data_IF_440094923995
#
_entry.id   IF_440094923995
#
_cell.length_a   1.000
_cell.length_b   1.000
_cell.length_c   1.000
_cell.angle_alpha   90.00
_cell.angle_beta   90.00
_cell.angle_gamma   90.00
#
_symmetry.space_group_name_H-M   'P 1'
#
loop_
_entity.id
_entity.type
_entity.pdbx_description
1 polymer ?
#
# COMPACT_ATOMS: atom_id res chain seq x y z
N UNK A 1 23.70 22.46 -35.65
CA UNK A 1 23.85 21.42 -34.86
C UNK A 1 24.40 21.04 -34.14
N UNK A 2 24.04 21.44 -32.60
CA UNK A 2 24.94 20.75 -31.74
C UNK A 2 24.83 19.09 -31.18
N UNK A 3 25.80 18.93 -30.67
CA UNK A 3 25.91 16.85 -30.92
C UNK A 3 25.45 16.78 -29.37
N UNK A 4 24.38 15.56 -29.65
CA UNK A 4 24.25 14.94 -28.69
C UNK A 4 24.77 14.40 -27.01
N UNK A 5 25.14 15.72 -26.74
CA UNK A 5 25.91 15.36 -25.50
C UNK A 5 25.05 15.12 -24.06
N UNK A 6 23.26 14.76 -24.50
CA UNK A 6 22.90 14.53 -23.30
C UNK A 6 22.55 12.71 -23.32
N UNK A 7 23.32 12.09 -24.42
CA UNK A 7 23.08 10.74 -24.36
C UNK A 7 23.99 9.93 -22.97
N UNK A 8 24.72 10.83 -23.14
CA UNK A 8 26.64 10.02 -21.93
C UNK A 8 25.88 10.11 -20.52
N UNK A 9 25.61 11.60 -20.32
CA UNK A 9 24.93 11.75 -19.04
C UNK A 9 23.50 10.87 -18.51
N UNK A 10 22.86 10.63 -19.07
CA UNK A 10 21.70 9.24 -18.73
C UNK A 10 22.12 7.98 -18.46
N UNK A 11 23.34 7.55 -19.34
CA UNK A 11 23.51 6.56 -19.20
C UNK A 11 24.60 6.64 -17.89
N UNK A 12 25.14 7.16 -17.16
CA UNK A 12 25.95 7.16 -15.76
C UNK A 12 25.26 7.51 -15.09
N UNK A 13 24.10 8.30 -15.20
CA UNK A 13 22.68 8.43 -14.15
C UNK A 13 21.99 6.97 -14.12
N UNK A 14 21.65 6.64 -15.06
CA UNK A 14 20.89 4.76 -14.75
C UNK A 14 21.75 3.96 -14.45
N UNK A 15 23.26 4.27 -14.74
CA UNK A 15 24.18 3.30 -13.99
C UNK A 15 24.01 3.58 -12.72
N UNK A 16 24.43 4.87 -12.20
CA UNK A 16 24.35 5.34 -10.44
C UNK A 16 22.97 4.54 -10.01
N UNK A 17 21.34 4.65 -10.38
CA UNK A 17 20.44 4.19 -9.88
C UNK A 17 20.66 2.93 -9.94
N UNK A 18 21.16 1.95 -11.00
CA UNK A 18 21.13 0.19 -10.42
C UNK A 18 21.92 0.16 -9.65
N UNK A 19 23.60 1.02 -9.36
CA UNK A 19 24.21 0.50 -8.54
C UNK A 19 23.62 0.73 -7.22
N UNK A 20 23.44 1.80 -6.80
CA UNK A 20 22.56 2.61 -5.76
C UNK A 20 21.02 1.35 -5.17
N UNK A 21 20.45 1.14 -6.09
CA UNK A 21 19.45 -0.09 -5.61
C UNK A 21 19.83 -1.45 -5.17
N UNK A 22 20.92 -2.21 -5.80
CA UNK A 22 22.09 -2.87 -5.92
C UNK A 22 22.58 -3.21 -4.63
N UNK A 23 23.09 -2.11 -3.81
CA UNK A 23 24.08 -1.56 -2.90
C UNK A 23 22.84 -1.73 -1.94
N UNK A 24 21.96 -1.41 -1.93
CA UNK A 24 20.58 -0.70 -1.10
C UNK A 24 20.02 -2.12 -0.44
N UNK A 25 19.79 -2.82 -1.55
CA UNK A 25 19.60 -4.53 -1.19
C UNK A 25 20.02 -5.28 -0.53
N UNK A 26 21.72 -4.91 -1.13
CA UNK A 26 22.84 -5.67 -0.15
C UNK A 26 22.72 -5.44 1.14
N UNK A 27 22.53 -4.23 1.36
CA UNK A 27 22.46 -3.62 2.83
C UNK A 27 21.13 -3.89 3.43
N UNK A 28 20.01 -4.23 3.00
CA UNK A 28 18.86 -4.55 3.52
C UNK A 28 19.12 -6.13 3.67
N UNK A 29 19.65 -7.10 2.94
CA UNK A 29 19.70 -8.51 2.84
C UNK A 29 20.46 -8.60 4.25
N UNK A 30 21.41 -8.18 4.81
CA UNK A 30 22.53 -8.00 5.70
C UNK A 30 22.78 -7.65 6.89
N UNK A 31 21.51 -6.87 7.10
CA UNK A 31 21.07 -5.76 7.98
C UNK A 31 19.72 -5.89 8.38
N UNK A 32 18.77 -5.95 7.84
CA UNK A 32 17.88 -5.83 8.13
C UNK A 32 16.96 -7.43 8.15
N UNK A 33 16.07 -7.70 9.34
CA UNK A 33 15.19 -8.45 9.56
C UNK A 33 14.17 -9.14 8.67
N UNK A 34 14.19 -10.09 8.34
CA UNK A 34 12.21 -10.52 7.83
C UNK A 34 11.35 -9.67 8.57
N UNK A 35 10.77 -9.12 7.75
CA UNK A 35 9.39 -8.70 7.94
C UNK A 35 7.73 -9.51 8.39
N UNK A 36 7.46 -9.34 9.66
CA UNK A 36 6.38 -10.43 9.82
C UNK A 36 5.61 -11.24 8.55
N UNK A 37 4.83 -10.36 7.74
CA UNK A 37 4.04 -10.65 6.78
C UNK A 37 4.73 -10.86 5.70
N UNK A 38 5.81 -10.52 5.54
CA UNK A 38 6.57 -11.19 4.41
C UNK A 38 6.61 -12.51 4.53
N UNK A 39 7.52 -12.81 5.98
CA UNK A 39 8.04 -14.24 6.27
C UNK A 39 7.15 -14.96 6.38
N UNK A 40 5.95 -14.64 7.02
CA UNK A 40 4.74 -15.65 7.04
C UNK A 40 4.10 -15.89 6.55
N UNK A 41 3.46 -14.34 5.26
CA UNK A 41 2.13 -14.58 4.32
C UNK A 41 3.11 -14.52 2.67
N UNK A 42 3.37 -13.37 2.69
CA UNK A 42 4.10 -13.23 1.09
C UNK A 42 5.05 -14.05 0.05
N UNK A 43 6.12 -14.66 1.23
CA UNK A 43 7.17 -15.19 0.78
C UNK A 43 6.87 -16.81 0.55
N UNK A 44 6.01 -17.19 0.95
CA UNK A 44 5.30 -18.99 1.14
C UNK A 44 4.11 -18.98 -0.23
N UNK A 45 4.43 -17.85 -1.31
CA UNK A 45 2.87 -17.90 -1.73
C UNK A 45 3.64 -18.78 -3.21
N UNK A 46 2.18 -19.65 -3.44
CA UNK A 46 2.34 -20.18 -5.14
C UNK A 46 1.72 -19.84 -6.03
N UNK A 47 2.22 -20.04 -6.78
CA UNK A 47 1.14 -19.28 -7.97
C UNK A 47 -0.06 -21.08 -8.28
N UNK A 48 -0.12 -22.04 -7.83
CA UNK A 48 -0.57 -22.56 -8.21
C UNK A 48 -2.09 -22.42 -7.26
N UNK A 49 -1.53 -22.30 -5.72
CA UNK A 49 -2.65 -22.33 -4.52
C UNK A 49 -2.30 -21.30 -3.80
N UNK A 50 -2.40 -19.85 -3.88
CA UNK A 50 -2.37 -19.10 -3.06
C UNK A 50 -2.88 -18.96 -1.64
N UNK A 51 -4.09 -19.45 -1.64
CA UNK A 51 -4.96 -19.71 -0.62
C UNK A 51 -4.03 -20.99 0.33
N UNK A 52 -2.98 -21.74 0.21
CA UNK A 52 -2.02 -22.81 0.74
C UNK A 52 -1.63 -21.90 2.56
N UNK A 53 -2.16 -20.67 1.97
CA UNK A 53 -0.93 -19.84 3.63
C UNK A 53 -2.48 -19.42 4.09
N UNK A 54 -2.27 -19.60 4.98
CA UNK A 54 -3.74 -19.00 6.17
C UNK A 54 -3.60 -17.76 6.14
N UNK A 55 -2.66 -17.14 6.59
CA UNK A 55 -2.90 -15.28 6.33
C UNK A 55 -3.10 -14.45 5.05
N UNK A 56 -3.30 -15.37 3.82
CA UNK A 56 -3.49 -14.82 2.44
C UNK A 56 -4.85 -14.35 2.74
N UNK A 57 -5.18 -13.19 2.44
CA UNK A 57 -6.81 -12.95 2.16
C UNK A 57 -7.05 -11.94 0.83
N UNK A 58 -5.39 -11.71 -0.16
CA UNK A 58 -5.55 -10.96 -1.15
C UNK A 58 -6.29 -11.97 -2.28
N UNK A 59 -6.96 -11.02 -3.49
CA UNK A 59 -7.19 -11.77 -4.75
C UNK A 59 -6.10 -12.55 -4.86
N UNK A 60 -6.37 -13.69 -5.29
CA UNK A 60 -5.01 -14.64 -5.83
C UNK A 60 -4.28 -13.96 -6.78
N UNK A 61 -4.72 -13.36 -7.74
CA UNK A 61 -3.84 -12.23 -8.72
C UNK A 61 -2.64 -11.43 -8.39
N UNK A 62 -3.31 -10.88 -7.21
CA UNK A 62 -2.05 -10.39 -6.33
C UNK A 62 -0.59 -10.99 -6.62
N UNK A 63 -0.25 -12.32 -6.24
CA UNK A 63 0.79 -12.87 -6.08
C UNK A 63 1.29 -12.94 -7.57
N UNK A 64 0.68 -12.55 -8.71
CA UNK A 64 1.13 -12.25 -9.80
C UNK A 64 2.11 -10.85 -10.01
N UNK A 65 1.97 -9.80 -9.58
CA UNK A 65 2.93 -8.77 -8.69
C UNK A 65 3.69 -8.70 -7.30
N UNK A 66 4.02 -10.29 -6.99
CA UNK A 66 5.01 -10.35 -6.13
C UNK A 66 6.15 -11.34 -6.62
N UNK A 67 6.74 -11.61 -7.84
CA UNK A 67 7.55 -12.20 -8.50
C UNK A 67 9.39 -12.40 -7.36
N UNK A 68 9.47 -11.62 -6.36
CA UNK A 68 10.68 -11.18 -5.74
C UNK A 68 9.87 -12.53 -4.34
N UNK A 69 8.79 -12.64 -4.46
CA UNK A 69 8.06 -13.86 -3.11
C UNK A 69 9.49 -15.15 -3.48
N UNK A 70 9.32 -15.34 -5.12
CA UNK A 70 10.21 -16.47 -5.22
C UNK A 70 11.63 -16.83 -4.93
N UNK A 71 12.40 -15.80 -4.63
CA UNK A 71 13.71 -15.20 -4.16
C UNK A 71 13.73 -16.25 -2.66
N UNK A 72 15.16 -16.34 -2.51
CA UNK A 72 15.32 -16.54 -0.73
C UNK A 72 14.56 -14.81 -0.20
N UNK A 73 14.30 -16.06 0.84
CA UNK A 73 13.67 -15.11 1.66
C UNK A 73 13.73 -13.93 2.29
N UNK A 74 15.66 -13.73 2.31
CA UNK A 74 15.94 -12.30 3.17
C UNK A 74 15.85 -11.21 1.55
N UNK A 75 16.44 -12.04 0.55
CA UNK A 75 16.53 -10.97 -0.67
C UNK A 75 15.03 -10.50 -1.28
N UNK A 76 13.72 -11.57 -1.38
CA UNK A 76 12.28 -10.97 -1.34
C UNK A 76 12.04 -9.98 -0.45
N UNK A 77 12.40 -9.84 0.85
CA UNK A 77 12.64 -9.08 2.18
C UNK A 77 12.99 -7.64 1.58
N UNK A 78 14.07 -7.71 1.04
CA UNK A 78 14.58 -6.75 1.21
C UNK A 78 14.11 -5.83 -0.39
N UNK A 79 13.65 -6.81 -1.15
CA UNK A 79 12.83 -6.35 -2.31
C UNK A 79 11.77 -5.77 -2.36
N UNK A 80 11.04 -5.89 -1.47
CA UNK A 80 9.65 -5.78 -0.72
C UNK A 80 10.00 -4.46 0.49
N UNK A 81 10.58 -4.41 1.03
CA UNK A 81 10.89 -2.97 1.81
C UNK A 81 11.25 -2.05 0.97
N UNK A 82 12.31 -2.20 -0.09
CA UNK A 82 12.55 -1.24 -1.29
C UNK A 82 11.55 -0.82 -1.84
N UNK A 83 10.91 -1.76 -2.67
CA UNK A 83 9.71 -1.29 -3.15
C UNK A 83 8.35 -0.60 -2.48
N UNK A 84 8.14 -0.82 -1.08
CA UNK A 84 7.63 0.19 0.12
C UNK A 84 8.20 1.75 -0.41
N UNK A 85 9.41 1.90 0.14
CA UNK A 85 10.38 2.74 -0.04
C UNK A 85 9.95 3.69 -0.84
N UNK A 86 10.37 3.18 -2.34
CA UNK A 86 10.30 3.90 -4.21
C UNK A 86 8.65 4.61 -4.24
N UNK A 87 8.30 3.25 -3.97
CA UNK A 87 7.03 3.66 -4.28
C UNK A 87 6.23 4.76 -3.60
N UNK A 88 6.77 5.29 -1.87
CA UNK A 88 6.30 6.44 -1.54
C UNK A 88 6.99 7.54 -1.53
N UNK A 89 8.33 7.22 -2.15
CA UNK A 89 9.03 8.52 -2.58
C UNK A 89 8.39 8.90 -3.99
N UNK A 90 8.06 8.09 -5.37
CA UNK A 90 7.66 8.48 -6.59
C UNK A 90 6.06 8.69 -5.95
N UNK A 91 5.14 8.45 -5.10
CA UNK A 91 3.58 8.82 -4.94
C UNK A 91 3.84 10.14 -4.50
N UNK A 92 4.25 10.55 -3.26
CA UNK A 92 4.85 11.93 -2.44
C UNK A 92 5.07 12.61 -4.21
N UNK A 93 6.41 12.91 -4.95
CA UNK A 93 6.77 12.97 -5.65
C UNK A 93 5.78 13.57 -7.01
N UNK A 94 4.93 12.46 -7.55
CA UNK A 94 3.83 12.85 -8.09
C UNK A 94 2.40 13.50 -8.05
N UNK A 95 2.08 13.38 -6.44
CA UNK A 95 1.09 13.72 -5.76
C UNK A 95 1.73 15.27 -5.46
N UNK A 96 2.72 15.86 -6.07
CA UNK A 96 3.34 17.22 -5.77
C UNK A 96 3.49 17.56 -3.90
N UNK A 97 3.42 16.82 -3.57
CA UNK A 97 4.56 16.60 -2.07
C UNK A 97 5.90 16.92 -1.99
N UNK A 98 6.35 17.51 -1.66
CA UNK A 98 8.00 17.78 -0.95
C UNK A 98 8.61 17.16 0.27
N UNK A 99 10.16 17.56 0.60
CA UNK A 99 10.35 16.67 1.96
C UNK A 99 9.65 16.70 3.43
N UNK A 100 8.82 18.18 3.42
CA UNK A 100 7.88 17.67 4.22
C UNK A 100 7.14 16.70 4.73
N UNK A 101 6.47 16.34 3.37
CA UNK A 101 5.46 15.42 3.15
C UNK A 101 6.13 13.62 3.23
N UNK A 102 7.55 13.72 2.75
CA UNK A 102 8.74 12.53 2.92
C UNK A 102 8.65 12.74 4.27
N UNK A 103 9.31 13.72 5.54
CA UNK A 103 9.28 13.62 6.57
C UNK A 103 8.22 13.29 7.55
N UNK A 104 7.01 13.58 7.20
CA UNK A 104 6.20 13.23 8.14
C UNK A 104 5.71 11.74 7.98
N UNK A 105 6.13 10.94 6.45
CA UNK A 105 5.48 9.69 6.47
C UNK A 105 6.78 8.70 7.08
N UNK A 106 8.12 9.22 6.82
CA UNK A 106 9.17 8.05 7.10
C UNK A 106 9.45 8.44 8.62
N UNK A 107 9.06 9.18 9.34
CA UNK A 107 8.80 9.67 10.52
C UNK A 107 7.71 9.24 11.45
N UNK A 108 6.48 8.44 10.93
CA UNK A 108 5.59 8.10 11.11
C UNK A 108 5.94 6.92 12.30
N UNK A 109 4.83 6.59 13.29
CA UNK A 109 4.40 5.08 13.63
C UNK A 109 4.34 3.98 12.66
N UNK A 110 3.50 4.34 11.54
CA UNK A 110 2.68 3.72 11.07
C UNK A 110 4.02 3.37 9.69
N UNK A 111 4.64 4.26 9.47
CA UNK A 111 5.97 3.75 8.51
C UNK A 111 6.79 2.60 9.24
N UNK A 112 7.23 2.62 10.24
CA UNK A 112 8.05 1.59 11.36
C UNK A 112 7.34 0.53 11.61
N UNK A 113 6.17 0.37 11.70
CA UNK A 113 4.96 -1.05 11.40
C UNK A 113 4.93 -1.27 10.50
N UNK A 114 4.78 -0.35 8.76
CA UNK A 114 5.07 -1.01 7.65
C UNK A 114 6.17 -1.55 7.55
N UNK A 115 7.80 -0.87 7.82
CA UNK A 115 9.06 -1.61 8.52
C UNK A 115 8.80 -3.42 8.77
N UNK A 116 8.43 -2.78 9.69
CA UNK A 116 8.25 -4.08 10.90
C UNK A 116 7.56 -5.30 10.06
N UNK A 117 6.63 -4.94 9.56
CA UNK A 117 5.29 -5.87 9.08
C UNK A 117 5.92 -6.53 7.30
N UNK A 118 6.46 -5.61 6.66
CA UNK A 118 6.75 -5.35 5.61
C UNK A 118 6.12 -5.92 4.30
N UNK A 119 4.26 -5.38 4.41
CA UNK A 119 3.40 -5.62 3.90
C UNK A 119 3.64 -4.98 2.31
N UNK A 120 2.62 -5.32 1.78
CA UNK A 120 2.50 -4.73 -0.12
C UNK A 120 1.56 -3.88 -0.40
N UNK A 121 1.49 -2.52 1.20
CA UNK A 121 1.04 -1.53 0.62
C UNK A 121 1.66 -0.27 -0.43
N UNK A 122 2.73 -1.03 -1.13
CA UNK A 122 3.07 -0.28 -1.83
C UNK A 122 2.10 -0.76 -3.13
N UNK A 123 1.56 -1.71 -3.54
CA UNK A 123 0.79 -1.79 -4.33
C UNK A 123 -0.59 -1.26 -4.56
N UNK A 124 -1.50 -0.56 -3.82
CA UNK A 124 -2.65 0.09 -3.51
C UNK A 124 -2.28 1.74 -4.56
N UNK A 125 -1.15 2.01 -3.48
CA UNK A 125 -0.17 3.14 -3.81
C UNK A 125 0.48 3.33 -5.07
N UNK A 126 1.02 3.01 -5.09
CA UNK A 126 1.27 2.37 -7.10
C UNK A 126 0.11 2.50 -7.56
N UNK A 127 -1.01 1.81 -7.65
CA UNK A 127 -2.53 1.87 -8.13
C UNK A 127 -3.06 3.41 -8.06
N UNK A 128 -2.60 4.08 -7.28
CA UNK A 128 -3.52 5.49 -7.50
C UNK A 128 -2.44 5.94 -8.08
N UNK A 129 -1.29 6.36 -7.56
CA UNK A 129 -0.05 7.12 -8.44
C UNK A 129 0.17 6.97 -9.64
N UNK A 130 -0.30 5.61 -10.55
CA UNK A 130 -0.12 5.22 -12.07
C UNK A 130 -1.76 5.79 -12.56
N UNK A 131 -2.64 5.47 -12.00
CA UNK A 131 -3.81 5.69 -12.61
C UNK A 131 -4.13 4.90 -13.84
N UNK A 132 -5.32 4.62 -14.92
CA UNK A 132 -6.08 3.89 -15.53
C UNK A 132 -4.65 3.56 -16.69
N UNK A 133 -4.71 2.76 -17.02
CA UNK A 133 -5.83 1.38 -16.90
C UNK A 133 -5.78 0.69 -15.94
N UNK A 134 -4.31 0.23 -15.51
CA UNK A 134 -4.06 -0.53 -14.64
C UNK A 134 -3.88 -0.39 -13.28
N UNK A 135 -3.71 1.31 -12.86
CA UNK A 135 -4.27 1.41 -11.33
C UNK A 135 -5.24 0.82 -10.84
N UNK A 136 -6.28 0.76 -11.65
CA UNK A 136 -7.56 0.19 -10.76
C UNK A 136 -7.17 -1.24 -10.17
N UNK A 137 -6.54 -2.12 -11.36
CA UNK A 137 -5.93 -3.40 -11.14
C UNK A 137 -5.30 -3.69 -9.66
N UNK A 138 -4.20 -2.83 -9.61
CA UNK A 138 -3.41 -2.49 -8.42
C UNK A 138 -4.29 -1.98 -6.83
N UNK A 139 -5.65 -1.76 -6.97
CA UNK A 139 -6.08 -0.80 -6.00
C UNK A 139 -6.82 -2.30 -4.97
N UNK A 140 -7.80 -3.15 -6.50
CA UNK A 140 -8.21 -4.03 -6.03
C UNK A 140 -7.49 -5.18 -5.00
N UNK A 141 -6.04 -4.96 -5.21
CA UNK A 141 -5.34 -5.96 -4.85
C UNK A 141 -5.40 -5.85 -3.08
N UNK A 142 -5.95 -4.73 -2.54
CA UNK A 142 -5.88 -4.15 -1.32
C UNK A 142 -6.88 -3.30 -0.98
N UNK A 143 -8.42 -3.76 -1.33
CA UNK A 143 -9.26 -2.57 -0.99
C UNK A 143 -9.42 -1.87 -0.15
N UNK A 144 -9.46 -2.22 0.87
CA UNK A 144 -9.30 -1.72 2.89
C UNK A 144 -8.45 -0.77 2.81
N UNK A 145 -7.39 -0.45 1.80
CA UNK A 145 -6.42 0.86 1.93
C UNK A 145 -6.79 2.42 1.60
N UNK A 146 -7.03 2.04 0.18
CA UNK A 146 -7.27 3.31 -0.78
C UNK A 146 -8.64 2.66 -1.37
N UNK A 147 -9.08 1.84 -1.79
CA UNK A 147 -10.10 1.75 -2.65
C UNK A 147 -11.70 2.67 -3.27
N UNK A 148 -11.71 3.30 -2.28
CA UNK A 148 -12.48 4.32 -2.26
C UNK A 148 -12.24 5.63 -3.33
N UNK A 149 -11.23 5.25 -4.18
CA UNK A 149 -10.53 5.85 -5.47
C UNK A 149 -10.79 5.79 -6.12
N UNK A 150 -11.30 4.33 -6.23
CA UNK A 150 -11.72 3.44 -7.46
C UNK A 150 -13.47 4.35 -8.43
N UNK A 151 -14.14 4.65 -6.62
CA UNK A 151 -15.61 5.15 -7.30
C UNK A 151 -15.39 6.52 -7.87
N UNK A 152 -14.48 7.39 -7.85
CA UNK A 152 -14.01 8.69 -8.44
C UNK A 152 -13.85 7.90 -9.90
N UNK A 153 -12.92 7.38 -9.79
CA UNK A 153 -12.58 6.86 -11.43
C UNK A 153 -13.29 6.03 -12.14
N UNK A 154 -14.86 4.97 -11.90
CA UNK A 154 -15.53 4.61 -12.55
C UNK A 154 -16.52 5.73 -12.46
N UNK A 155 -16.35 6.67 -11.85
CA UNK A 155 -18.12 8.01 -12.14
C UNK A 155 -17.20 8.56 -13.67
N UNK A 156 -15.60 9.10 -13.82
CA UNK A 156 -15.05 9.56 -15.15
C UNK A 156 -15.54 8.61 -15.71
N UNK A 157 -15.02 7.17 -15.89
CA UNK A 157 -15.32 6.30 -16.77
C UNK A 157 -14.89 4.71 -16.41
N UNK A 158 -16.34 4.76 -16.33
CA UNK A 158 -16.43 2.79 -16.30
C UNK A 158 -15.21 1.84 -16.63
N UNK A 159 -15.11 1.83 -18.04
CA UNK A 159 -14.35 1.33 -18.93
C UNK A 159 -12.66 0.60 -18.16
N UNK A 160 -12.48 1.83 -16.97
CA UNK A 160 -11.11 1.46 -16.53
C UNK A 160 -11.14 0.02 -15.51
N UNK A 161 -12.91 -0.39 -15.51
CA UNK A 161 -12.92 -1.61 -14.28
C UNK A 161 -12.74 -2.85 -15.37
N UNK A 162 -12.64 -2.86 -16.72
CA UNK A 162 -12.67 -4.12 -17.66
C UNK A 162 -11.43 -4.96 -17.48
N UNK A 163 -10.78 -4.17 -17.18
CA UNK A 163 -8.88 -4.88 -16.98
C UNK A 163 -9.18 -5.53 -15.60
N UNK A 164 -9.62 -4.72 -14.06
CA UNK A 164 -9.90 -5.37 -12.78
C UNK A 164 -11.05 -6.59 -12.88
N UNK A 165 -11.99 -6.61 -14.17
CA UNK A 165 -13.37 -7.34 -14.03
C UNK A 165 -12.47 -8.96 -14.97
N UNK A 166 -12.09 -8.68 -15.46
CA UNK A 166 -11.10 -9.45 -16.79
C UNK A 166 -10.13 -10.16 -15.97
N UNK A 167 -9.70 -9.41 -14.55
CA UNK A 167 -8.41 -10.54 -14.11
C UNK A 167 -9.17 -10.75 -12.43
N UNK A 168 -10.58 -10.24 -12.19
CA UNK A 168 -11.65 -11.51 -11.12
C UNK A 168 -11.98 -12.52 -12.40
N UNK A 169 -12.64 -12.30 -13.65
CA UNK A 169 -13.29 -13.49 -13.87
C UNK A 169 -11.81 -14.61 -14.10
N UNK A 170 -11.10 -14.17 -14.56
CA UNK A 170 -9.65 -15.13 -15.22
C UNK A 170 -9.22 -15.98 -13.77
N UNK A 171 -9.60 -15.37 -12.69
CA UNK A 171 -8.89 -15.66 -11.61
C UNK A 171 -10.34 -16.50 -10.82
N UNK A 172 -11.71 -16.67 -11.18
CA UNK A 172 -12.20 -17.26 -10.89
C UNK A 172 -11.77 -18.77 -11.69
N UNK A 173 -11.18 -18.95 -13.24
CA UNK A 173 -11.13 -20.20 -13.51
C UNK A 173 -9.70 -20.86 -13.37
N UNK A 174 -8.94 -19.70 -12.75
CA UNK A 174 -7.49 -20.63 -12.47
C UNK A 174 -7.46 -20.99 -10.90
N UNK A 175 -8.18 -20.16 -9.91
CA UNK A 175 -8.39 -20.44 -8.36
C UNK A 175 -9.42 -21.04 -8.10
N UNK A 176 -10.20 -21.09 -8.99
CA UNK A 176 -12.12 -20.94 -8.63
C UNK A 176 -12.55 -20.22 -8.04
N UNK A 177 -13.72 -20.81 -6.71
CA UNK A 177 -14.74 -19.53 -5.66
C UNK A 177 -13.80 -19.32 -4.90
N UNK A 178 -12.46 -18.94 -4.95
CA UNK A 178 -11.84 -18.55 -3.74
C UNK A 178 -12.30 -17.52 -2.68
N UNK A 179 -13.34 -16.86 -3.03
CA UNK A 179 -14.03 -16.08 -2.02
C UNK A 179 -14.32 -16.69 -1.07
N UNK A 180 -15.17 -17.89 -0.84
CA UNK A 180 -15.62 -19.10 0.18
C UNK A 180 -14.11 -19.65 0.87
N UNK A 181 -13.07 -19.44 0.45
CA UNK A 181 -11.87 -19.81 0.84
C UNK A 181 -11.69 -18.49 2.21
N UNK A 182 -11.32 -17.26 1.93
CA UNK A 182 -11.32 -16.21 2.98
C UNK A 182 -12.64 -15.93 3.42
N UNK A 183 -13.75 -16.35 3.32
CA UNK A 183 -14.82 -16.27 4.10
C UNK A 183 -14.58 -16.49 5.26
N UNK A 184 -14.11 -17.32 6.07
CA UNK A 184 -13.89 -18.01 7.52
C UNK A 184 -12.92 -16.97 8.28
N UNK A 185 -12.19 -16.49 7.19
CA UNK A 185 -10.89 -15.82 7.83
C UNK A 185 -11.35 -13.96 8.50
N UNK A 186 -11.65 -13.72 9.45
CA UNK A 186 -12.13 -12.82 9.96
C UNK A 186 -11.51 -11.85 11.05
N UNK A 187 -10.20 -11.13 10.34
CA UNK A 187 -9.62 -10.35 10.90
C UNK A 187 -10.03 -9.01 11.43
N UNK A 188 -11.26 -9.18 11.95
CA UNK A 188 -12.11 -7.95 12.55
C UNK A 188 -12.17 -7.92 14.22
N UNK A 189 -11.59 -9.30 14.36
CA UNK A 189 -11.46 -9.62 15.94
C UNK A 189 -9.93 -9.92 16.30
N UNK A 190 -9.16 -9.33 15.31
CA UNK A 190 -7.47 -9.54 15.62
C UNK A 190 -7.28 -8.32 15.88
N UNK A 191 -6.15 -8.69 17.28
CA UNK A 191 -5.16 -7.58 17.88
C UNK A 191 -4.86 -6.36 17.02
N UNK A 192 -4.92 -6.64 15.70
CA UNK A 192 -4.06 -5.86 15.09
C UNK A 192 -4.76 -4.75 14.10
N UNK A 193 -6.53 -4.67 14.59
CA UNK A 193 -6.96 -4.29 13.91
C UNK A 193 -7.52 -2.87 13.75
N UNK A 194 -7.27 -1.84 13.17
CA UNK A 194 -7.77 -0.60 13.79
C UNK A 194 -8.43 0.06 12.84
N UNK A 195 -9.65 -0.60 12.72
CA UNK A 195 -10.70 0.07 12.12
C UNK A 195 -11.68 0.67 13.03
N UNK A 196 -12.24 1.83 12.66
CA UNK A 196 -12.72 2.75 13.52
C UNK A 196 -14.49 2.51 13.41
N UNK A 197 -14.92 1.56 12.98
CA UNK A 197 -16.26 1.31 12.99
C UNK A 197 -16.70 0.87 14.41
N UNK A 198 -17.95 1.44 14.67
CA UNK A 198 -19.31 2.09 13.28
C UNK A 198 -18.70 3.96 13.42
N UNK A 199 -17.90 4.20 14.37
CA UNK A 199 -17.20 5.63 14.55
C UNK A 199 -16.71 6.35 13.29
N UNK A 200 -16.50 5.32 12.67
CA UNK A 200 -15.89 6.29 11.44
C UNK A 200 -16.93 6.10 10.42
N UNK A 201 -18.06 5.82 10.14
CA UNK A 201 -19.31 5.52 8.59
C UNK A 201 -19.34 7.44 8.81
N UNK A 202 -19.25 7.78 9.33
CA UNK A 202 -20.30 9.48 9.01
C UNK A 202 -19.58 10.22 8.90
N UNK A 203 -18.29 10.32 9.37
CA UNK A 203 -16.77 11.02 8.34
C UNK A 203 -16.65 9.97 7.25
N UNK A 204 -16.45 8.68 6.95
CA UNK A 204 -16.27 8.39 5.32
C UNK A 204 -17.04 8.97 4.74
N UNK A 205 -18.31 8.63 4.78
CA UNK A 205 -19.69 8.96 4.32
C UNK A 205 -19.49 10.82 3.77
N UNK A 206 -19.50 11.32 4.76
CA UNK A 206 -18.95 12.59 4.47
C UNK A 206 -17.71 12.96 3.48
N UNK A 207 -16.67 12.40 3.61
CA UNK A 207 -15.60 12.83 2.84
C UNK A 207 -15.74 12.32 1.73
N UNK A 208 -16.49 10.68 1.12
CA UNK A 208 -17.13 10.20 0.14
C UNK A 208 -17.35 11.32 -0.61
N UNK A 209 -18.27 11.56 0.16
CA UNK A 209 -19.29 12.51 -0.49
C UNK A 209 -19.02 13.60 -1.10
N UNK A 210 -18.07 14.72 -0.24
CA UNK A 210 -17.32 15.44 -0.75
C UNK A 210 -16.38 14.77 -1.83
N UNK A 211 -15.72 13.82 -2.37
CA UNK A 211 -14.93 13.02 -2.95
C UNK A 211 -15.66 12.97 -4.41
N UNK A 212 -16.85 12.70 -4.19
CA UNK A 212 -18.19 12.83 -5.50
C UNK A 212 -18.24 13.89 -6.04
N UNK A 213 -18.78 14.78 -5.31
CA UNK A 213 -18.77 16.26 -6.09
C UNK A 213 -17.78 17.26 -6.26
N UNK A 214 -16.79 16.60 -5.87
CA UNK A 214 -15.68 17.60 -5.86
C UNK A 214 -14.56 16.92 -7.21
N UNK A 215 -15.17 15.37 -7.32
CA UNK A 215 -14.01 14.77 -8.30
C UNK A 215 -13.06 14.49 -7.81
N UNK A 216 -12.59 13.93 -6.94
CA UNK A 216 -11.30 14.17 -6.09
C UNK A 216 -10.93 12.62 -5.06
N UNK A 217 -10.30 12.08 -6.37
CA UNK A 217 -9.92 10.52 -6.51
C UNK A 217 -9.01 10.10 -5.07
N UNK A 218 -8.08 11.31 -4.35
CA UNK A 218 -7.38 11.41 -3.70
C UNK A 218 -8.60 11.38 -2.06
N UNK A 219 -9.35 12.31 -1.99
CA UNK A 219 -10.30 12.40 -0.96
C UNK A 219 -10.96 11.51 -0.69
N UNK A 220 -11.68 10.40 -1.55
CA UNK A 220 -12.15 9.46 -1.73
C UNK A 220 -10.82 8.10 -0.96
N UNK A 221 -9.96 7.94 -1.75
CA UNK A 221 -8.85 7.16 -1.00
C UNK A 221 -8.60 7.24 0.14
N UNK A 222 -8.28 8.24 0.85
CA UNK A 222 -8.33 8.70 2.33
C UNK A 222 -9.58 8.15 3.27
N UNK A 223 -10.72 8.54 2.08
CA UNK A 223 -12.39 7.85 2.92
C UNK A 223 -12.00 6.44 3.23
N UNK A 224 -11.19 5.82 2.82
CA UNK A 224 -11.55 4.06 2.80
C UNK A 224 -11.32 3.53 4.09
N UNK A 225 -10.15 3.80 5.01
CA UNK A 225 -10.26 3.14 6.08
C UNK A 225 -11.31 3.65 7.47
N UNK A 226 -11.97 4.61 7.10
CA UNK A 226 -13.23 5.19 7.70
C UNK A 226 -14.58 4.28 7.28
N UNK A 227 -14.56 3.54 6.41
CA UNK A 227 -15.80 3.12 5.92
C UNK A 227 -15.26 1.20 6.09
N UNK A 228 -14.00 0.87 6.19
CA UNK A 228 -14.04 -0.36 6.07
C UNK A 228 -13.85 -1.77 7.81
N UNK A 229 -14.28 -2.80 7.64
CA UNK A 229 -14.38 -3.58 8.74
C UNK A 229 -12.76 -3.99 9.47
N UNK A 230 -11.97 -3.64 8.78
CA UNK A 230 -10.78 -4.07 8.87
C UNK A 230 -9.75 -3.29 8.10
N UNK A 231 -8.62 -2.45 8.94
CA UNK A 231 -7.37 -2.02 8.44
C UNK A 231 -6.27 -2.11 9.47
N UNK A 232 -5.23 -2.52 8.95
CA UNK A 232 -3.95 -2.53 10.35
C UNK A 232 -3.18 -1.51 10.13
N UNK A 233 -2.67 -1.14 10.96
CA UNK A 233 -1.94 0.26 11.25
C UNK A 233 -0.45 0.22 10.18
N UNK A 234 -0.39 -0.17 9.94
CA UNK A 234 0.86 -0.18 8.63
C UNK A 234 0.05 0.39 7.25
N UNK A 235 -1.06 0.01 7.28
CA UNK A 235 -1.57 0.61 6.25
C UNK A 235 -2.18 1.39 5.82
N UNK A 236 -2.27 2.56 7.36
CA UNK A 236 -2.09 3.94 7.02
C UNK A 236 -1.07 4.53 6.52
N UNK A 237 -0.30 3.92 6.71
CA UNK A 237 0.93 4.85 6.01
C UNK A 237 0.95 5.69 4.01
N UNK A 238 0.04 4.61 3.48
CA UNK A 238 -0.57 5.20 1.85
C UNK A 238 -1.37 6.44 2.52
N UNK A 239 -2.27 6.54 3.23
CA UNK A 239 -3.42 7.10 3.57
C UNK A 239 -2.43 8.80 4.23
N UNK A 240 -1.31 8.83 5.34
CA UNK A 240 -0.41 9.53 5.45
C UNK A 240 0.33 10.04 4.14
N UNK A 241 0.82 9.19 3.54
CA UNK A 241 0.81 9.68 2.13
C UNK A 241 0.57 10.20 1.54
N UNK A 242 -0.70 9.92 0.98
CA UNK A 242 -1.87 11.24 0.34
C UNK A 242 -2.31 12.04 1.41
N UNK A 243 -2.50 11.97 2.53
CA UNK A 243 -2.67 13.53 3.28
C UNK A 243 -1.82 14.40 3.14
N UNK A 244 -0.22 13.68 3.53
CA UNK A 244 0.68 14.66 3.57
C UNK A 244 1.09 15.38 2.05
N UNK A 245 0.90 15.28 1.02
CA UNK A 245 1.09 15.40 -0.03
C UNK A 245 -0.18 16.04 -0.64
N UNK A 246 -1.37 16.26 -0.28
CA UNK A 246 -2.50 16.60 -0.79
C UNK A 246 -3.20 17.83 -0.10
N UNK A 247 -3.48 17.37 1.67
CA UNK A 247 -4.11 17.94 2.53
C UNK A 247 -3.31 17.89 3.57
N UNK A 248 -2.23 19.14 3.69
CA UNK A 248 -0.89 18.90 4.84
C UNK A 248 -1.45 19.47 5.91
N UNK A 249 -2.32 20.06 5.98
CA UNK A 249 -3.06 20.39 7.62
C UNK A 249 -3.75 19.06 8.22
N UNK A 250 -4.55 18.38 6.96
CA UNK A 250 -4.73 16.78 7.99
C UNK A 250 -4.01 16.02 8.36
N UNK A 251 -2.85 16.10 6.92
CA UNK A 251 -1.41 15.10 7.93
C UNK A 251 -1.06 15.38 8.77
N UNK A 252 -0.68 16.52 9.24
CA UNK A 252 -0.31 16.89 10.91
C UNK A 252 -1.28 16.36 11.83
N UNK A 253 -2.26 16.61 11.73
CA UNK A 253 -3.43 16.04 12.65
C UNK A 253 -3.03 15.04 12.94
N UNK A 254 -3.10 14.35 11.81
CA UNK A 254 -3.24 12.29 11.85
C UNK A 254 -1.87 11.95 12.31
N UNK A 255 -0.65 12.53 11.91
CA UNK A 255 0.81 12.32 12.16
C UNK A 255 0.68 12.52 13.36
N UNK A 256 0.45 14.05 14.49
CA UNK A 256 0.52 13.86 15.47
C UNK A 256 -1.14 13.16 16.42
N UNK A 257 -1.51 13.04 15.43
CA UNK A 257 -2.97 11.62 16.72
C UNK A 257 -1.97 10.53 16.38
N UNK A 258 -1.59 9.84 15.21
CA UNK A 258 -0.55 8.58 15.80
C UNK A 258 0.48 8.11 16.37
N UNK A 259 1.32 9.28 16.18
CA UNK A 259 2.42 9.50 17.71
C UNK A 259 1.69 9.25 19.09
N UNK A 260 0.39 10.28 19.37
CA UNK A 260 -0.02 9.87 20.71
C UNK A 260 -0.67 9.12 20.94
N UNK A 261 -0.88 8.13 20.50
CA UNK A 261 -1.70 7.14 20.52
C UNK A 261 -0.61 6.10 20.51
N UNK A 262 0.32 5.93 20.16
CA UNK A 262 1.38 5.11 20.22
C UNK A 262 1.70 4.82 21.34
N UNK A 263 2.32 6.50 21.82
CA UNK A 263 3.06 6.49 23.23
C UNK A 263 2.27 6.36 24.84
N UNK A 264 0.77 5.96 23.95
CA UNK A 264 -0.31 6.24 25.12
C UNK A 264 0.22 4.53 25.26
N UNK A 265 -0.40 4.25 24.36
CA UNK A 265 -0.49 2.45 24.24
C UNK A 265 0.89 2.23 24.41
N UNK A 266 1.93 2.90 24.46
CA UNK A 266 3.10 1.98 24.92
C UNK A 266 3.30 1.87 26.43
N UNK A 267 2.89 3.02 27.06
CA UNK A 267 2.71 3.53 28.34
C UNK A 267 1.70 1.92 29.15
N UNK A 268 0.40 2.31 28.22
CA UNK A 268 -0.69 0.84 28.88
C UNK A 268 0.02 -0.41 28.80
N UNK A 269 1.00 -0.53 28.27
CA UNK A 269 1.33 -1.88 27.97
C UNK A 269 2.40 -2.51 29.12
N UNK A 270 3.14 -1.14 29.58
CA UNK A 270 4.66 -1.93 30.51
C UNK A 270 3.98 -1.43 32.14
N UNK A 271 2.43 -0.76 32.00
CA UNK A 271 1.92 -0.63 33.05
C UNK A 271 0.96 -1.65 33.86
N UNK A 272 0.87 -2.09 33.28
CA UNK A 272 0.03 -3.58 33.76
C UNK A 272 1.21 -4.94 33.76
#
# INVERSE_FOLDING_TARGET
MHPNLKSTDNILAILFFIIAVFVTIILLVKFYPPGVDWEVTYSQLSLSDPYSVDSFMNPPFTVLFLPHAWLPLRIGNAINLLLNIVVIFYAVHKMGGGWIALGLVFTSPVFFDLCRTNNIDWLPLLGLTIGPPLGPLLLICKPQSLGGALLILVKRNWRVMLIPAGAILLSFTLWGFWPEQVAGLTPVNEVFNFSVLPIGIPYGIYLLWRAWHTDDEYLAAVSTPLLVPYITPYSLVSVLCVLASKYPKAANWFYFGIWAFTIIEYRRIHLS
#
